data_IF_560411913373
#
_entry.id   IF_560411913373
#
_cell.length_a   1.000
_cell.length_b   1.000
_cell.length_c   1.000
_cell.angle_alpha   90.00
_cell.angle_beta   90.00
_cell.angle_gamma   90.00
#
_symmetry.space_group_name_H-M   'P 1'
#
loop_
_entity.id
_entity.type
_entity.pdbx_description
1 polymer ?
#
# COMPACT_ATOMS: atom_id res chain seq x y z
N UNK A 1 7.07 -17.46 -7.38
CA UNK A 1 7.41 -16.35 -7.56
C UNK A 1 6.05 -15.22 -7.01
N UNK A 2 4.86 -15.78 -8.15
CA UNK A 2 3.77 -15.28 -7.84
C UNK A 2 3.11 -15.26 -6.27
N UNK A 3 2.94 -16.63 -5.83
CA UNK A 3 2.72 -17.14 -4.87
C UNK A 3 3.01 -16.26 -3.89
N UNK A 4 4.21 -15.84 -3.38
CA UNK A 4 5.18 -15.54 -2.71
C UNK A 4 4.76 -13.75 -2.55
N UNK A 5 4.55 -13.17 -3.76
CA UNK A 5 4.42 -11.85 -4.17
C UNK A 5 2.80 -11.74 -3.30
N UNK A 6 1.37 -13.03 -3.56
CA UNK A 6 0.41 -12.75 -2.75
C UNK A 6 0.73 -12.80 -1.71
N UNK A 7 0.82 -13.34 -0.83
CA UNK A 7 1.44 -13.85 0.74
C UNK A 7 2.17 -12.54 1.30
N UNK A 8 3.22 -11.90 0.37
CA UNK A 8 3.49 -11.16 0.52
C UNK A 8 2.83 -9.40 0.64
N UNK A 9 1.39 -8.97 -0.75
CA UNK A 9 0.66 -8.19 -0.89
C UNK A 9 -0.74 -8.43 0.73
N UNK A 10 -0.99 -9.30 0.93
CA UNK A 10 -1.99 -10.16 1.87
C UNK A 10 -1.41 -9.20 3.20
N UNK A 11 -0.40 -10.14 3.65
CA UNK A 11 0.38 -9.74 4.97
C UNK A 11 0.72 -7.98 5.39
N UNK A 12 1.35 -7.38 4.24
CA UNK A 12 1.46 -6.38 3.92
C UNK A 12 0.40 -5.22 4.25
N UNK A 13 -1.12 -5.57 3.72
CA UNK A 13 -2.19 -4.86 3.63
C UNK A 13 -2.67 -5.33 5.59
N UNK A 14 -2.10 -6.14 6.16
CA UNK A 14 -2.69 -6.61 7.74
C UNK A 14 -1.89 -5.65 8.43
N UNK A 15 -0.64 -5.45 8.23
CA UNK A 15 0.19 -5.20 8.84
C UNK A 15 -0.17 -3.76 9.20
N UNK A 16 -0.40 -2.66 7.48
CA UNK A 16 -0.48 -1.49 7.47
C UNK A 16 -1.82 -1.19 7.98
N UNK A 17 -3.05 -2.32 7.96
CA UNK A 17 -4.18 -1.69 8.85
C UNK A 17 -3.59 -2.03 10.23
N UNK A 18 -3.40 -2.73 10.90
CA UNK A 18 -2.94 -3.26 12.25
C UNK A 18 -2.05 -1.11 13.22
N UNK A 19 -1.12 -0.89 11.63
CA UNK A 19 -0.10 0.17 11.95
C UNK A 19 -1.34 1.45 12.43
N UNK A 20 -2.04 1.59 11.53
CA UNK A 20 -2.97 2.90 11.05
C UNK A 20 -4.45 2.74 12.18
N UNK A 21 -4.49 1.33 12.57
CA UNK A 21 -5.59 1.09 13.49
C UNK A 21 -5.27 1.96 15.35
N UNK A 22 -3.86 1.58 15.07
CA UNK A 22 -3.59 1.78 16.54
C UNK A 22 -3.06 3.21 16.52
N UNK A 23 -2.77 4.21 15.33
CA UNK A 23 -2.77 5.36 15.01
C UNK A 23 -4.17 5.66 14.86
N UNK A 24 -5.02 5.19 14.68
CA UNK A 24 -6.61 5.95 14.95
C UNK A 24 -6.90 6.32 16.26
N UNK A 25 -6.50 4.42 17.19
CA UNK A 25 -6.72 4.70 18.12
C UNK A 25 -6.53 5.84 19.37
N UNK A 26 -5.03 5.89 19.18
CA UNK A 26 -4.24 6.82 19.78
C UNK A 26 -4.60 8.16 20.25
N UNK A 27 -4.70 8.78 18.69
CA UNK A 27 -4.63 10.07 18.06
C UNK A 27 -6.59 10.70 18.00
N UNK A 28 -6.82 9.70 17.01
CA UNK A 28 -8.30 10.00 16.71
C UNK A 28 -9.44 9.88 18.08
N UNK A 29 -8.98 8.50 18.94
CA UNK A 29 -10.05 8.10 20.19
C UNK A 29 -9.72 8.32 21.29
N UNK A 30 -8.36 8.53 21.59
CA UNK A 30 -7.72 8.92 23.10
C UNK A 30 -7.71 7.37 23.77
N UNK A 31 -8.06 6.62 23.08
CA UNK A 31 -8.20 5.13 23.81
C UNK A 31 -6.66 4.73 24.57
N UNK A 32 -5.87 5.10 24.07
CA UNK A 32 -4.58 5.07 24.83
C UNK A 32 -3.41 5.83 24.32
N UNK A 33 -2.13 5.65 25.24
CA UNK A 33 -1.28 6.50 24.59
C UNK A 33 0.41 5.87 23.49
N UNK A 34 0.27 7.14 22.80
CA UNK A 34 1.34 6.30 21.25
C UNK A 34 2.88 6.42 22.01
N UNK A 35 2.78 5.55 23.12
CA UNK A 35 4.01 5.57 23.75
C UNK A 35 4.51 3.83 24.25
N UNK A 36 5.63 3.67 24.76
CA UNK A 36 6.22 2.38 24.87
C UNK A 36 5.98 1.09 23.71
N UNK A 37 5.35 0.14 24.65
CA UNK A 37 4.94 -1.27 23.39
C UNK A 37 4.01 -0.96 22.27
N UNK A 38 2.78 0.17 22.30
CA UNK A 38 2.26 0.34 21.16
C UNK A 38 2.56 0.68 20.39
N UNK A 39 3.72 1.87 20.46
CA UNK A 39 4.81 2.67 19.68
C UNK A 39 5.81 1.58 18.91
N UNK A 40 6.14 0.82 19.59
CA UNK A 40 7.17 -0.36 19.04
C UNK A 40 6.36 -1.28 17.77
N UNK A 41 5.21 -1.74 18.53
CA UNK A 41 4.29 -2.62 17.54
C UNK A 41 4.23 -1.52 16.12
N UNK A 42 3.10 -0.51 16.22
CA UNK A 42 3.30 0.54 15.43
C UNK A 42 4.41 0.86 14.74
N UNK A 43 5.42 0.87 15.05
CA UNK A 43 7.00 1.28 13.90
C UNK A 43 7.19 -0.41 13.62
N UNK A 44 7.27 -1.47 14.20
CA UNK A 44 7.57 -2.83 13.54
C UNK A 44 6.76 -3.22 12.34
N UNK A 45 5.23 -2.79 12.68
CA UNK A 45 4.08 -3.27 11.77
C UNK A 45 4.32 -1.88 10.11
N UNK A 46 4.66 -1.06 10.75
CA UNK A 46 5.19 0.08 9.40
C UNK A 46 6.02 -0.58 8.39
N UNK A 47 7.30 -0.94 9.87
CA UNK A 47 8.29 -1.63 9.03
C UNK A 47 8.07 -2.64 8.26
N UNK A 48 7.69 -3.91 8.67
CA UNK A 48 7.21 -4.80 8.09
C UNK A 48 5.95 -4.30 6.73
N UNK A 49 5.46 -3.80 6.88
CA UNK A 49 4.08 -3.33 5.41
C UNK A 49 5.28 -2.97 4.46
N UNK A 50 5.80 -1.87 4.46
CA UNK A 50 6.98 -1.64 3.64
C UNK A 50 7.76 -2.44 3.03
N UNK A 51 8.52 -3.27 4.42
CA UNK A 51 9.28 -4.30 3.25
C UNK A 51 8.65 -5.64 2.42
N UNK A 52 7.04 -5.79 3.13
CA UNK A 52 6.47 -6.68 2.13
C UNK A 52 5.85 -6.58 0.97
N UNK A 53 5.57 -5.27 1.23
CA UNK A 53 5.10 -4.48 -0.54
C UNK A 53 6.74 -4.65 -1.51
N UNK A 54 7.58 -4.26 -0.54
CA UNK A 54 9.03 -4.06 -1.50
C UNK A 54 9.48 -5.25 -1.75
N UNK A 55 9.25 -6.40 -1.31
CA UNK A 55 9.30 -7.75 -1.46
C UNK A 55 8.17 -8.55 -2.77
N UNK A 56 7.24 -8.23 -2.01
CA UNK A 56 5.78 -8.83 -3.11
C UNK A 56 6.16 -7.82 -4.75
N UNK A 57 6.23 -6.34 -5.05
CA UNK A 57 7.03 -5.81 -6.29
C UNK A 57 7.58 -6.33 -6.79
N UNK A 58 8.94 -6.43 -6.24
CA UNK A 58 10.09 -6.89 -6.54
C UNK A 58 9.34 -8.34 -7.55
N UNK A 59 9.52 -9.78 -6.41
CA UNK A 59 8.72 -10.57 -7.43
C UNK A 59 7.90 -10.39 -8.61
N UNK A 60 6.84 -9.49 -8.63
CA UNK A 60 5.96 -9.17 -9.92
C UNK A 60 7.00 -8.40 -10.75
N UNK A 61 7.63 -7.59 -10.50
CA UNK A 61 8.64 -6.92 -11.27
C UNK A 61 9.68 -8.30 -12.21
N UNK A 62 10.32 -8.94 -11.36
CA UNK A 62 10.80 -9.77 -12.41
C UNK A 62 10.23 -10.95 -13.18
N UNK A 63 8.62 -10.96 -12.84
CA UNK A 63 7.51 -11.43 -13.71
C UNK A 63 7.38 -11.22 -14.71
N UNK A 64 6.91 -9.98 -14.38
CA UNK A 64 6.12 -9.09 -15.43
C UNK A 64 7.77 -8.90 -16.73
N UNK A 65 9.00 -8.49 -16.27
CA UNK A 65 10.11 -8.68 -17.11
C UNK A 65 10.51 -10.22 -18.14
N UNK A 66 10.06 -11.44 -17.36
CA UNK A 66 9.90 -12.79 -18.00
C UNK A 66 9.10 -12.54 -19.17
N UNK A 67 7.68 -12.08 -18.78
CA UNK A 67 6.36 -12.03 -19.83
C UNK A 67 6.32 -11.02 -20.65
N UNK A 68 7.61 -10.35 -21.03
CA UNK A 68 7.95 -8.87 -21.92
C UNK A 68 6.49 -7.90 -21.72
N UNK A 69 5.76 -8.09 -20.44
CA UNK A 69 5.14 -6.77 -20.18
C UNK A 69 5.81 -5.49 -19.57
N UNK A 70 6.69 -4.56 -20.09
CA UNK A 70 7.17 -3.29 -19.35
C UNK A 70 6.13 -2.34 -18.74
N UNK A 71 5.33 -2.13 -19.13
CA UNK A 71 4.33 -1.12 -18.59
C UNK A 71 4.02 -1.53 -17.31
N UNK A 72 3.67 -2.70 -16.85
CA UNK A 72 3.31 -3.31 -15.46
C UNK A 72 4.70 -3.61 -14.93
N UNK A 73 5.74 -4.19 -15.30
CA UNK A 73 7.08 -4.10 -14.29
C UNK A 73 7.74 -2.58 -14.60
N UNK A 74 7.15 -2.24 -15.10
CA UNK A 74 7.22 -0.42 -14.33
C UNK A 74 6.63 0.04 -13.09
N UNK A 75 5.26 -0.71 -13.75
CA UNK A 75 4.69 0.11 -12.07
C UNK A 75 5.26 -0.81 -10.46
N UNK A 76 5.22 -2.27 -10.88
CA UNK A 76 5.63 -2.88 -10.08
C UNK A 76 6.91 -2.04 -9.45
N UNK A 77 7.82 -2.01 -9.98
CA UNK A 77 9.15 -1.47 -9.99
C UNK A 77 9.00 0.00 -8.87
N UNK A 78 7.57 0.72 -9.49
CA UNK A 78 7.76 2.17 -8.38
C UNK A 78 6.69 1.36 -7.01
N UNK A 79 5.96 0.34 -7.21
CA UNK A 79 5.76 0.16 -5.80
C UNK A 79 6.78 -0.65 -4.85
N UNK A 80 7.64 -1.16 -5.29
CA UNK A 80 8.96 -1.79 -5.01
C UNK A 80 9.51 -0.34 -4.08
N UNK A 81 9.63 0.42 -4.90
CA UNK A 81 10.25 1.61 -4.20
C UNK A 81 9.61 2.45 -3.08
N UNK A 82 8.45 2.39 -3.50
CA UNK A 82 7.15 2.94 -2.41
C UNK A 82 7.21 2.34 -1.02
N UNK A 83 7.38 0.59 -1.03
CA UNK A 83 7.59 -0.51 0.03
C UNK A 83 8.96 0.28 0.74
N UNK A 84 9.93 0.35 0.00
CA UNK A 84 11.19 0.94 0.34
C UNK A 84 11.03 1.97 1.27
N UNK A 85 10.21 3.15 0.82
CA UNK A 85 10.16 3.95 2.12
C UNK A 85 9.16 3.82 2.67
N UNK A 86 8.04 3.75 3.12
CA UNK A 86 7.65 3.21 4.22
C UNK A 86 8.73 2.10 5.25
N UNK A 87 9.35 1.09 4.32
CA UNK A 87 10.47 0.77 5.25
C UNK A 87 10.99 1.62 6.28
N UNK A 88 11.58 2.52 5.45
CA UNK A 88 12.48 3.35 5.89
C UNK A 88 12.17 4.23 7.08
N UNK A 89 10.41 4.59 6.76
CA UNK A 89 9.95 5.31 7.40
C UNK A 89 9.07 4.62 9.22
N UNK A 90 9.41 3.71 8.94
CA UNK A 90 9.44 2.39 9.99
C UNK A 90 10.37 1.95 11.06
N UNK A 91 11.78 1.85 10.29
CA UNK A 91 13.24 1.60 10.83
C UNK A 91 14.09 3.21 11.36
N UNK A 92 13.52 4.30 11.13
CA UNK A 92 13.95 5.25 11.68
C UNK A 92 13.08 6.59 12.43
N UNK A 93 12.10 5.96 13.16
CA UNK A 93 10.98 6.06 13.64
C UNK A 93 10.67 7.21 13.33
N UNK A 94 10.27 7.17 11.72
CA UNK A 94 9.26 8.53 10.79
C UNK A 94 8.02 8.65 11.15
N UNK A 95 7.76 9.48 11.93
CA UNK A 95 6.09 10.22 12.48
C UNK A 95 5.74 10.99 10.84
N UNK A 96 5.10 11.04 9.82
CA UNK A 96 4.39 11.45 9.11
C UNK A 96 3.34 12.73 9.60
N UNK A 97 3.21 13.19 11.18
CA UNK A 97 2.94 13.85 11.46
C UNK A 97 3.51 15.08 12.00
N UNK A 98 4.91 15.22 11.64
CA UNK A 98 5.62 16.25 11.63
C UNK A 98 6.00 16.62 10.48
N UNK A 99 5.40 16.11 9.36
CA UNK A 99 5.22 16.80 8.18
C UNK A 99 3.84 18.02 8.17
N UNK A 100 4.02 18.90 9.00
CA UNK A 100 3.32 20.12 8.73
C UNK A 100 2.92 21.03 7.68
N UNK A 101 3.37 21.16 6.40
CA UNK A 101 3.63 21.52 5.15
C UNK A 101 4.14 20.94 4.09
N UNK A 102 3.81 21.31 2.85
CA UNK A 102 4.98 20.69 1.69
C UNK A 102 6.20 21.07 1.65
N UNK A 103 6.10 22.19 2.63
CA UNK A 103 8.04 22.38 2.80
C UNK A 103 8.57 21.32 3.52
N UNK A 104 8.28 20.50 4.14
CA UNK A 104 8.99 19.41 5.14
C UNK A 104 9.14 18.10 4.48
N UNK A 105 8.11 17.97 3.21
CA UNK A 105 8.29 16.71 2.06
C UNK A 105 9.46 17.27 1.31
N UNK A 106 9.05 18.56 0.80
CA UNK A 106 10.57 18.59 0.09
C UNK A 106 12.10 18.98 0.35
N UNK A 107 11.71 19.70 1.29
CA UNK A 107 13.46 20.06 1.84
C UNK A 107 13.23 19.65 3.68
N UNK A 108 13.44 18.50 3.75
CA UNK A 108 13.28 18.03 5.34
C UNK A 108 14.26 18.84 5.87
N UNK A 109 14.38 19.68 7.25
CA UNK A 109 15.25 19.80 8.03
C UNK A 109 15.34 19.31 9.59
N UNK A 110 15.86 19.78 10.43
CA UNK A 110 16.25 20.13 11.93
C UNK A 110 14.75 19.17 12.36
N UNK A 111 13.32 20.17 11.82
CA UNK A 111 12.19 19.81 13.04
C UNK A 111 11.27 18.72 12.13
N UNK A 112 11.56 18.34 10.78
CA UNK A 112 11.43 17.08 9.90
C UNK A 112 12.36 16.24 9.43
N UNK A 113 12.64 15.16 9.85
CA UNK A 113 13.50 14.22 9.32
C UNK A 113 13.25 13.47 7.86
N UNK A 114 13.84 13.00 7.02
CA UNK A 114 13.71 12.00 5.95
C UNK A 114 12.96 11.20 5.85
N UNK A 115 13.31 10.48 7.04
CA UNK A 115 12.13 9.36 7.56
C UNK A 115 10.45 9.79 7.84
N UNK A 116 10.41 10.78 8.27
CA UNK A 116 9.21 11.09 8.48
C UNK A 116 8.48 12.22 7.41
N UNK A 117 9.06 11.97 6.11
CA UNK A 117 8.69 12.40 4.73
C UNK A 117 8.40 11.34 4.07
N UNK A 118 9.35 10.50 4.60
CA UNK A 118 8.86 8.93 3.71
C UNK A 118 7.73 8.01 3.25
N UNK A 119 6.80 8.62 4.29
CA UNK A 119 5.53 7.88 4.09
C UNK A 119 4.70 8.82 3.05
N UNK A 120 4.92 10.18 2.51
CA UNK A 120 4.79 10.74 1.94
C UNK A 120 4.99 10.43 -0.14
N UNK A 121 6.20 9.85 -0.08
CA UNK A 121 7.38 9.43 -1.06
C UNK A 121 6.30 7.91 -1.40
N UNK A 122 6.49 7.16 -0.23
CA UNK A 122 6.16 5.61 -0.44
C UNK A 122 5.00 5.77 -1.31
N UNK A 123 4.17 6.48 -0.36
CA UNK A 123 2.20 6.92 -0.46
C UNK A 123 2.00 6.96 -2.14
N UNK A 124 2.89 8.04 -2.46
CA UNK A 124 2.72 8.78 -3.84
C UNK A 124 3.21 7.49 -4.80
N UNK A 125 4.39 7.09 -4.57
CA UNK A 125 4.53 6.08 -5.38
C UNK A 125 3.46 4.76 -5.82
N UNK A 126 2.64 4.57 -4.77
CA UNK A 126 1.42 3.87 -4.34
C UNK A 126 0.44 4.36 -5.76
N UNK A 127 -0.26 5.41 -5.29
CA UNK A 127 -1.23 6.28 -5.84
C UNK A 127 -1.07 5.98 -7.59
N UNK A 128 0.60 6.82 -7.76
CA UNK A 128 0.98 6.06 -9.01
C UNK A 128 0.93 4.92 -10.08
N UNK A 129 1.60 3.93 -9.20
CA UNK A 129 1.25 2.53 -10.10
C UNK A 129 -0.05 2.09 -9.73
N UNK A 130 -1.26 2.40 -8.92
CA UNK A 130 -2.42 1.63 -8.83
C UNK A 130 -2.96 2.25 -9.88
N UNK A 131 -3.01 3.58 -10.12
CA UNK A 131 -3.46 4.45 -11.36
C UNK A 131 -3.21 3.65 -12.85
N UNK A 132 -1.89 3.82 -12.87
CA UNK A 132 -1.45 3.01 -14.33
C UNK A 132 -2.08 1.50 -14.52
N UNK A 133 -2.34 0.63 -13.08
CA UNK A 133 -2.70 -0.47 -13.12
C UNK A 133 -4.30 -0.57 -13.36
N UNK A 134 -5.18 0.48 -12.36
CA UNK A 134 -6.14 0.63 -13.39
C UNK A 134 -6.41 0.68 -14.37
N UNK A 135 -6.03 1.86 -15.21
CA UNK A 135 -5.99 1.64 -16.36
C UNK A 135 -5.81 0.79 -17.30
N UNK A 136 -5.20 -0.16 -16.78
CA UNK A 136 -4.55 -1.28 -17.48
C UNK A 136 -5.66 -2.13 -17.57
N UNK A 137 -6.92 -2.15 -16.82
CA UNK A 137 -7.86 -3.44 -16.67
C UNK A 137 -8.87 -2.69 -16.03
N UNK A 138 -9.10 -1.05 -16.97
CA UNK A 138 -10.44 -0.53 -16.97
C UNK A 138 -11.58 -1.48 -17.77
N UNK A 139 -10.82 -1.49 -19.20
CA UNK A 139 -11.72 -2.49 -20.02
C UNK A 139 -12.28 -4.28 -19.80
N UNK A 140 -11.98 -4.70 -18.44
CA UNK A 140 -11.94 -6.08 -17.95
C UNK A 140 -13.27 -6.15 -17.93
N UNK A 141 -14.17 -7.56 -17.48
CA UNK A 141 -15.36 -7.78 -17.17
C UNK A 141 -15.34 -7.33 -15.68
N UNK A 142 -16.19 -6.86 -15.21
CA UNK A 142 -17.06 -6.44 -14.06
C UNK A 142 -17.82 -6.99 -13.24
N UNK A 143 -17.97 -8.74 -14.10
CA UNK A 143 -19.31 -9.38 -13.39
C UNK A 143 -19.14 -10.28 -12.15
N UNK A 144 -17.35 -10.45 -11.60
CA UNK A 144 -17.52 -11.39 -10.67
C UNK A 144 -16.40 -10.25 -10.19
N UNK A 145 -16.70 -10.32 -8.25
CA UNK A 145 -16.22 -10.32 -7.76
C UNK A 145 -14.06 -10.06 -7.47
N UNK A 146 -14.50 -12.04 -7.52
CA UNK A 146 -12.80 -12.45 -7.62
C UNK A 146 -12.19 -11.75 -8.97
N UNK A 147 -12.10 -11.03 -9.20
CA UNK A 147 -11.49 -10.80 -10.51
C UNK A 147 -10.26 -9.66 -10.79
N UNK A 148 -9.43 -9.77 -11.85
CA UNK A 148 -8.23 -8.71 -11.70
C UNK A 148 -8.51 -6.89 -11.71
N UNK A 149 -9.91 -7.02 -12.49
CA UNK A 149 -10.48 -5.63 -12.41
C UNK A 149 -10.89 -5.16 -10.85
N UNK A 150 -11.32 -5.80 -10.18
CA UNK A 150 -11.65 -5.40 -8.50
C UNK A 150 -10.42 -4.90 -7.46
N UNK A 151 -9.37 -6.33 -7.36
CA UNK A 151 -8.39 -6.62 -7.42
C UNK A 151 -7.59 -4.87 -7.12
N UNK A 152 -7.20 -4.55 -8.48
CA UNK A 152 -6.47 -3.50 -8.63
C UNK A 152 -7.28 -2.29 -8.21
N UNK A 153 -8.91 -2.38 -8.58
CA UNK A 153 -9.75 -1.04 -8.05
C UNK A 153 -9.97 -1.10 -6.60
N UNK A 154 -9.69 -2.05 -5.85
CA UNK A 154 -9.31 -2.11 -4.14
C UNK A 154 -8.18 -1.16 -3.96
N UNK A 155 -7.13 -1.78 -4.72
CA UNK A 155 -5.92 -0.89 -4.19
C UNK A 155 -5.68 0.40 -5.32
N UNK A 156 -6.26 0.80 -6.06
CA UNK A 156 -6.24 1.63 -6.15
C UNK A 156 -7.19 3.31 -5.35
N UNK A 157 -8.43 2.25 -4.77
CA UNK A 157 -8.89 2.93 -3.51
C UNK A 157 -8.49 2.98 -2.70
N UNK A 158 -7.90 2.04 -2.40
CA UNK A 158 -7.02 2.46 -0.87
C UNK A 158 -5.91 3.00 -0.53
N UNK A 159 -4.61 3.46 -1.84
CA UNK A 159 -3.76 4.18 -1.64
C UNK A 159 -4.02 5.74 -1.65
N UNK A 160 -5.17 5.80 -2.65
CA UNK A 160 -5.42 7.26 -3.12
C UNK A 160 -6.34 7.62 -1.69
N UNK A 161 -7.10 6.76 -1.05
CA UNK A 161 -8.11 7.30 0.37
C UNK A 161 -6.53 7.20 1.21
N UNK A 162 -5.50 6.68 1.60
CA UNK A 162 -4.57 6.97 2.30
C UNK A 162 -3.86 8.39 1.93
N UNK A 163 -3.55 8.35 0.31
CA UNK A 163 -2.79 9.56 -0.13
C UNK A 163 -3.91 10.95 -0.10
N UNK A 164 -4.22 11.09 -0.29
CA UNK A 164 -5.34 12.16 -0.84
C UNK A 164 -5.23 12.40 0.54
N UNK A 165 -6.58 11.68 1.29
CA UNK A 165 -7.65 12.06 2.56
C UNK A 165 -6.32 12.20 3.76
N UNK A 166 -5.44 10.65 3.82
CA UNK A 166 -4.63 10.46 5.34
C UNK A 166 -3.26 11.52 5.38
N UNK A 167 -2.72 11.84 3.78
CA UNK A 167 -1.10 12.42 4.05
C UNK A 167 -1.74 13.42 3.22
N UNK A 168 -1.63 13.75 2.43
CA UNK A 168 -1.58 15.17 1.30
C UNK A 168 -2.15 15.71 1.41
N UNK A 169 -3.73 15.84 1.50
CA UNK A 169 -4.71 16.66 1.91
C UNK A 169 -4.36 17.80 2.98
N UNK A 170 -4.36 17.04 3.82
CA UNK A 170 -3.56 18.16 4.95
C UNK A 170 -2.58 19.35 4.64
N UNK A 171 -1.39 18.42 4.82
CA UNK A 171 -0.25 19.39 3.90
C UNK A 171 -0.04 19.76 2.73
N UNK A 172 -1.51 19.56 1.99
CA UNK A 172 -1.74 20.99 1.14
C UNK A 172 -2.61 21.88 1.51
N UNK A 173 -2.97 21.96 2.27
CA UNK A 173 -4.42 22.62 2.75
C UNK A 173 -3.17 23.77 3.93
N UNK A 174 -2.13 22.99 4.46
CA UNK A 174 -1.26 24.05 5.54
C UNK A 174 -0.09 24.79 4.50
N UNK A 175 -0.35 24.23 3.59
CA UNK A 175 0.40 24.90 2.08
C UNK A 175 1.98 25.23 2.65
N UNK A 176 2.76 25.77 2.77
CA UNK A 176 4.30 26.17 3.09
C UNK A 176 4.50 26.99 4.55
N UNK A 177 4.03 26.64 5.61
CA UNK A 177 3.73 27.20 7.26
C UNK A 177 5.30 26.11 7.61
N UNK A 178 6.32 27.14 7.87
CA UNK A 178 7.07 26.95 8.96
C UNK A 178 6.96 26.56 10.66
N UNK A 179 7.71 25.51 11.03
CA UNK A 179 7.77 25.65 12.61
C UNK A 179 8.15 26.74 13.48
N UNK A 180 8.97 27.61 12.31
CA UNK A 180 9.18 29.25 12.99
C UNK A 180 8.30 29.97 12.53
N UNK A 181 7.57 29.84 12.39
CA UNK A 181 6.07 30.63 11.77
C UNK A 181 4.90 30.99 12.98
N UNK A 182 5.14 29.60 14.36
CA UNK A 182 4.63 29.65 15.62
C UNK A 182 4.96 30.36 16.88
N UNK A 183 4.47 31.29 17.28
CA UNK A 183 4.55 32.52 18.07
C UNK A 183 4.89 31.56 19.52
N UNK A 184 3.81 30.32 20.08
CA UNK A 184 3.81 29.40 20.84
C UNK A 184 3.99 27.55 20.43
N UNK A 185 4.53 27.09 20.51
CA UNK A 185 4.62 25.46 20.53
C UNK A 185 2.68 25.32 20.34
N UNK A 186 2.26 25.80 21.27
CA UNK A 186 0.57 25.20 21.37
C UNK A 186 0.08 25.54 19.41
N UNK A 187 0.01 26.78 18.93
CA UNK A 187 -0.38 26.72 17.81
C UNK A 187 -0.05 26.13 16.83
N UNK A 188 1.04 25.14 16.98
CA UNK A 188 0.86 23.42 16.15
C UNK A 188 -0.12 22.75 15.93
N UNK A 189 -0.53 22.86 17.34
CA UNK A 189 -1.79 21.84 17.37
C UNK A 189 -3.36 22.23 16.79
N UNK A 190 -3.32 24.06 16.07
CA UNK A 190 -4.45 24.31 15.34
C UNK A 190 -3.52 23.45 13.69
N UNK A 191 -2.98 23.62 13.37
CA UNK A 191 -2.66 23.11 12.30
C UNK A 191 -3.46 22.18 11.64
N UNK A 192 -3.82 21.96 10.12
CA UNK A 192 -4.82 21.21 10.01
C UNK A 192 -4.55 19.41 9.46
N UNK A 193 -3.51 19.33 9.99
CA UNK A 193 -2.13 18.15 10.03
C UNK A 193 -2.48 17.51 11.46
N UNK A 194 -2.79 18.20 12.19
CA UNK A 194 -3.08 17.88 13.70
C UNK A 194 -4.54 17.95 14.52
N UNK A 195 -5.35 19.14 13.71
CA UNK A 195 -6.48 19.72 14.35
C UNK A 195 -7.47 18.45 13.60
N UNK A 196 -7.63 17.87 12.79
CA UNK A 196 -8.33 16.76 11.73
C UNK A 196 -8.14 15.55 11.85
N UNK A 197 -8.01 15.25 13.80
CA UNK A 197 -7.31 13.68 13.93
C UNK A 197 -8.76 12.61 13.39
N UNK A 198 -9.42 12.84 13.21
CA UNK A 198 -10.81 11.98 12.13
C UNK A 198 -9.98 11.53 11.10
N UNK A 199 -8.60 11.95 10.20
CA UNK A 199 -8.24 11.54 9.41
C UNK A 199 -7.96 10.46 8.85
N UNK A 200 -7.71 9.67 10.26
CA UNK A 200 -6.77 8.97 10.82
C UNK A 200 -7.77 7.09 10.57
N UNK A 201 -8.96 7.98 10.40
CA UNK A 201 -9.85 6.75 10.28
C UNK A 201 -9.90 6.22 8.81
N UNK A 202 -9.73 7.19 7.83
CA UNK A 202 -9.41 7.35 6.06
C UNK A 202 -8.45 6.25 6.36
N UNK A 203 -7.12 6.74 6.93
CA UNK A 203 -6.33 5.99 6.58
C UNK A 203 -6.28 3.94 7.07
N UNK A 204 -6.89 3.66 8.17
CA UNK A 204 -7.75 2.37 8.31
C UNK A 204 -8.62 1.90 7.19
N UNK A 205 -9.49 2.82 6.20
CA UNK A 205 -10.24 2.48 5.27
C UNK A 205 -9.85 2.09 4.33
N UNK A 206 -8.80 3.34 4.02
CA UNK A 206 -7.72 2.71 2.58
C UNK A 206 -7.27 1.59 2.93
N UNK A 207 -6.53 1.31 4.40
CA UNK A 207 -5.57 0.26 4.47
C UNK A 207 -6.49 -1.08 4.35
N UNK A 208 -7.49 -1.09 4.78
CA UNK A 208 -8.59 -2.05 4.31
C UNK A 208 -8.63 -2.64 3.05
N UNK A 209 -9.25 -1.71 2.07
CA UNK A 209 -9.33 -1.58 0.76
C UNK A 209 -7.65 -1.95 -0.08
N UNK A 210 -6.23 -1.86 0.51
CA UNK A 210 -5.11 -2.63 -0.19
C UNK A 210 -5.03 -4.19 0.45
N UNK A 211 -5.55 -4.60 1.78
CA UNK A 211 -5.84 -6.09 2.29
C UNK A 211 -6.97 -6.90 1.60
N UNK A 212 -8.05 -5.89 0.68
CA UNK A 212 -8.70 -6.63 0.00
C UNK A 212 -8.37 -6.68 -1.24
N UNK A 213 -8.11 -5.64 -2.06
CA UNK A 213 -7.12 -6.39 -3.43
C UNK A 213 -6.30 -7.77 -2.94
N UNK A 214 -5.22 -7.06 -2.22
CA UNK A 214 -3.94 -8.40 -1.89
C UNK A 214 -5.13 -10.19 -2.50
N UNK A 215 -6.18 -9.86 -1.15
CA UNK A 215 -6.58 -11.13 -0.75
C UNK A 215 -7.42 -11.64 -2.07
N UNK A 216 -8.28 -11.19 -2.81
CA UNK A 216 -8.45 -10.87 -4.03
C UNK A 216 -7.33 -11.99 -5.15
N UNK A 217 -6.44 -10.96 -5.30
CA UNK A 217 -5.25 -11.65 -6.31
C UNK A 217 -4.87 -13.10 -5.46
N UNK A 218 -4.67 -12.73 -4.31
CA UNK A 218 -4.09 -14.50 -3.32
C UNK A 218 -5.10 -15.69 -3.76
N UNK A 219 -6.95 -14.94 -3.97
CA UNK A 219 -8.19 -15.88 -4.09
C UNK A 219 -7.86 -15.99 -5.69
N UNK A 220 -7.24 -15.59 -6.73
CA UNK A 220 -7.14 -15.69 -8.14
C UNK A 220 -5.87 -16.88 -8.23
N UNK A 221 -5.07 -16.87 -7.31
CA UNK A 221 -3.83 -17.75 -7.56
C UNK A 221 -4.10 -18.63 -6.68
N UNK A 222 -5.10 -18.98 -5.96
CA UNK A 222 -5.53 -20.33 -5.24
C UNK A 222 -4.68 -20.37 -3.88
N UNK A 223 -3.68 -19.04 -3.28
CA UNK A 223 -3.09 -19.17 -1.76
C UNK A 223 -3.71 -19.87 -0.77
N UNK A 224 -5.05 -19.65 -1.01
CA UNK A 224 -6.11 -19.91 0.59
C UNK A 224 -6.29 -21.58 0.49
N UNK A 225 -6.42 -21.94 -0.56
CA UNK A 225 -6.69 -23.45 -1.15
C UNK A 225 -5.29 -24.36 -0.91
N UNK A 226 -4.68 -24.85 0.12
CA UNK A 226 -4.08 -25.86 -0.12
C UNK A 226 -5.29 -27.46 -0.28
N UNK A 227 -5.80 -27.50 -1.32
CA UNK A 227 -6.53 -29.15 -2.11
C UNK A 227 -5.09 -29.37 -3.26
N UNK A 228 -5.09 -30.88 -3.15
CA UNK A 228 -4.53 -31.33 -4.22
C UNK A 228 -4.67 -30.44 -5.65
N UNK A 229 -3.64 -30.42 -6.51
CA UNK A 229 -3.90 -29.80 -7.78
C UNK A 229 -4.53 -30.26 -8.63
N UNK A 230 -5.59 -30.19 -8.97
CA UNK A 230 -6.53 -31.20 -10.04
C UNK A 230 -6.40 -30.98 -11.57
N UNK A 231 -5.25 -29.16 -11.19
CA UNK A 231 -5.35 -28.62 -12.65
C UNK A 231 -4.43 -29.33 -13.42
N UNK A 232 -3.91 -31.22 -13.36
CA UNK A 232 -3.01 -31.69 -14.31
C UNK A 232 -3.33 -32.69 -14.72
N UNK A 233 -4.76 -33.30 -14.78
CA UNK A 233 -5.61 -33.84 -14.80
C UNK A 233 -6.71 -33.49 -16.63
N UNK A 234 -6.79 -32.86 -16.80
CA UNK A 234 -7.62 -32.00 -18.21
C UNK A 234 -7.01 -32.06 -19.51
N UNK A 235 -5.77 -32.46 -19.82
CA UNK A 235 -4.74 -31.98 -20.87
C UNK A 235 -4.53 -33.22 -21.44
N UNK A 236 -4.78 -34.46 -21.55
CA UNK A 236 -4.31 -35.89 -21.77
C UNK A 236 -5.43 -36.08 -22.47
N UNK A 237 -6.53 -35.91 -22.89
CA UNK A 237 -7.59 -36.89 -23.38
C UNK A 237 -8.29 -36.40 -24.90
N UNK A 238 -7.60 -35.03 -24.98
CA UNK A 238 -8.38 -35.05 -26.51
C UNK A 238 -7.21 -35.33 -27.52
N UNK A 239 -6.07 -35.58 -27.35
CA UNK A 239 -4.95 -36.14 -28.41
C UNK A 239 -5.36 -37.35 -29.17
N UNK A 240 -6.46 -38.31 -28.93
CA UNK A 240 -6.13 -40.07 -29.26
C UNK A 240 -6.87 -40.25 -29.95
N UNK A 241 -8.18 -39.11 -30.80
CA UNK A 241 -9.28 -39.43 -31.66
C UNK A 241 -9.12 -39.02 -33.10
N UNK A 242 -7.44 -38.45 -33.62
CA UNK A 242 -8.29 -38.14 -35.10
C UNK A 242 -6.71 -38.63 -36.12
N UNK A 243 -6.28 -39.48 -35.47
CA UNK A 243 -5.10 -40.17 -36.67
C UNK A 243 -5.52 -41.85 -37.42
N UNK A 244 -7.13 -42.12 -37.46
CA UNK A 244 -7.31 -42.85 -38.28
C UNK A 244 -8.20 -42.19 -39.09
N UNK A 245 -7.96 -41.84 -40.71
CA UNK A 245 -8.74 -41.90 -41.46
C UNK A 245 -8.98 -41.11 -43.02
N UNK A 246 -7.32 -41.56 -43.36
CA UNK A 246 -7.20 -41.20 -44.87
C UNK A 246 -6.52 -41.95 -45.51
N UNK A 247 -6.71 -42.96 -46.07
CA UNK A 247 -6.48 -43.72 -47.08
C UNK A 247 -7.03 -43.26 -48.75
#
# INVERSE_FOLDING_TARGET
MVLMADWCNVWAGITLVISFSLITGAFTFNWFKMAGTVHTVMQVTMCAEGVLWAVAAGFLTKINMIVNNAAVAVGQTIICFGGIFFAVSGLYDGVPGKIISIHYVLAPDTHALFADACPYYGITCFMVATSMGLNGVWGLPKNKFVSPFWAVACFFIGAWTIGVIGLWGPTLLDGFVRYEDFEAPTDLYNQKTFAWSWIHIFQVIGAIFLTLGGIIFGMMDNIFFMGPNSRGLEESDDDLESSDNCA
#
